data_IF_682166929035
#
_entry.id   IF_682166929035
#
_cell.length_a   1.000
_cell.length_b   1.000
_cell.length_c   1.000
_cell.angle_alpha   90.00
_cell.angle_beta   90.00
_cell.angle_gamma   90.00
#
_symmetry.space_group_name_H-M   'P 1'
#
loop_
_entity.id
_entity.type
_entity.pdbx_description
1 polymer ?
#
# COMPACT_ATOMS: atom_id res chain seq x y z
N UNK A 1 24.30 14.71 16.76
CA UNK A 1 23.57 13.53 15.88
C UNK A 1 22.28 14.71 15.41
N UNK A 2 22.27 15.15 14.38
CA UNK A 2 21.00 16.33 13.67
C UNK A 2 20.09 14.98 13.42
N UNK A 3 18.67 15.13 14.10
CA UNK A 3 17.75 14.20 13.62
C UNK A 3 17.54 15.32 12.41
N UNK A 4 17.70 14.34 10.69
CA UNK A 4 17.54 14.81 9.79
C UNK A 4 15.88 14.94 9.94
N UNK A 5 15.48 16.35 9.49
CA UNK A 5 14.03 16.74 9.52
C UNK A 5 13.39 15.92 8.89
N UNK A 6 12.51 15.15 9.60
CA UNK A 6 11.47 13.82 8.68
C UNK A 6 10.41 14.62 7.75
N UNK A 7 10.70 14.61 6.76
CA UNK A 7 9.72 15.06 6.11
C UNK A 7 8.00 14.28 5.31
N UNK A 8 8.19 13.81 6.25
CA UNK A 8 6.75 12.33 6.69
C UNK A 8 5.98 13.10 8.21
N UNK A 9 4.90 13.05 8.12
CA UNK A 9 4.09 13.23 9.04
C UNK A 9 2.94 12.49 9.12
N UNK A 10 2.28 12.14 9.99
CA UNK A 10 1.32 10.53 10.10
C UNK A 10 0.03 11.22 9.09
N UNK A 11 -0.55 12.30 8.70
CA UNK A 11 -1.23 12.34 7.52
C UNK A 11 -1.03 11.78 6.53
N UNK A 12 0.36 11.94 6.02
CA UNK A 12 1.02 11.93 4.38
C UNK A 12 1.33 10.43 4.67
N UNK A 13 1.23 9.78 5.72
CA UNK A 13 1.57 8.51 5.95
C UNK A 13 0.70 7.63 5.96
N UNK A 14 -0.30 8.21 6.48
CA UNK A 14 -1.65 7.35 6.40
C UNK A 14 -2.58 7.30 4.95
N UNK A 15 -2.34 8.74 4.24
CA UNK A 15 -2.79 8.64 2.99
C UNK A 15 -2.16 7.48 2.11
N UNK A 16 -1.18 7.92 2.02
CA UNK A 16 0.08 6.60 1.31
C UNK A 16 -0.73 5.41 1.59
N UNK A 17 -0.16 4.96 2.75
CA UNK A 17 -1.50 3.43 3.21
C UNK A 17 -2.52 3.40 2.79
N UNK A 18 -3.23 3.87 2.77
CA UNK A 18 -5.03 3.93 2.17
C UNK A 18 -4.78 3.90 0.60
N UNK A 19 -3.88 4.39 0.17
CA UNK A 19 -3.83 5.08 -1.77
C UNK A 19 -3.28 3.17 -2.03
N UNK A 20 -2.07 2.75 -1.18
CA UNK A 20 -1.66 1.63 -1.45
C UNK A 20 -2.44 0.44 -1.24
N UNK A 21 -3.42 0.55 -0.24
CA UNK A 21 -4.64 -0.33 0.28
C UNK A 21 -5.38 -0.40 -1.39
N UNK A 22 -6.22 0.76 -1.53
CA UNK A 22 -6.75 0.59 -2.41
C UNK A 22 -6.47 0.53 -3.75
N UNK A 23 -5.13 0.83 -4.07
CA UNK A 23 -4.56 -0.26 -5.23
C UNK A 23 -4.07 -1.56 -5.46
N UNK A 24 -3.75 -1.89 -4.08
CA UNK A 24 -3.94 -3.58 -4.05
C UNK A 24 -4.97 -4.65 -3.87
N UNK A 25 -6.02 -3.83 -3.46
CA UNK A 25 -7.85 -4.41 -3.72
C UNK A 25 -8.32 -4.47 -4.72
N UNK A 26 -7.94 -3.56 -5.80
CA UNK A 26 -8.04 -3.65 -7.32
C UNK A 26 -7.40 -4.53 -8.12
N UNK A 27 -6.20 -5.55 -7.54
CA UNK A 27 -5.21 -5.80 -8.49
C UNK A 27 -4.29 -5.10 -9.20
N UNK A 28 -3.99 -3.71 -8.83
CA UNK A 28 -2.71 -3.12 -9.54
C UNK A 28 -1.73 -3.80 -9.13
N UNK A 29 -0.93 -3.71 -9.90
CA UNK A 29 0.70 -3.81 -9.45
C UNK A 29 1.22 -3.28 -8.37
N UNK A 30 2.58 -3.60 -7.91
CA UNK A 30 2.63 -2.93 -6.43
C UNK A 30 4.06 -1.59 -7.44
N UNK A 31 4.51 -1.68 -8.47
CA UNK A 31 5.13 -0.47 -9.61
C UNK A 31 4.56 0.42 -9.48
N UNK A 32 3.15 0.34 -9.45
CA UNK A 32 2.11 1.92 -9.24
C UNK A 32 2.59 3.05 -8.13
N UNK A 33 3.18 3.11 -7.24
CA UNK A 33 3.92 3.74 -6.20
C UNK A 33 3.82 5.12 -6.83
N UNK A 34 3.19 5.81 -6.66
CA UNK A 34 3.66 7.24 -7.12
C UNK A 34 4.60 8.21 -5.78
N UNK A 35 4.94 7.27 -5.20
CA UNK A 35 5.77 8.48 -3.92
C UNK A 35 7.45 7.65 -4.41
N UNK A 36 8.24 8.71 -3.70
CA UNK A 36 9.69 8.25 -4.04
C UNK A 36 10.42 8.84 -2.36
N UNK A 37 9.94 9.30 -1.60
CA UNK A 37 10.26 9.39 -0.18
C UNK A 37 10.05 7.86 0.50
N UNK A 38 10.95 7.60 0.99
CA UNK A 38 11.32 6.03 1.48
C UNK A 38 10.53 5.82 2.51
N UNK A 39 9.69 6.75 3.53
CA UNK A 39 9.27 6.20 4.72
C UNK A 39 7.76 6.58 3.94
N UNK A 40 7.57 7.30 2.98
CA UNK A 40 5.86 7.11 2.23
C UNK A 40 5.77 6.05 1.51
N UNK A 41 6.90 5.83 0.52
CA UNK A 41 6.72 4.23 -0.11
C UNK A 41 6.30 3.56 0.90
N UNK A 42 7.17 2.99 2.43
CA UNK A 42 7.60 2.18 2.73
C UNK A 42 5.96 1.57 3.34
N UNK A 43 5.09 2.63 3.48
CA UNK A 43 3.70 2.95 3.89
C UNK A 43 2.84 3.02 3.09
N UNK A 44 2.95 3.32 1.57
CA UNK A 44 2.35 3.02 0.88
C UNK A 44 2.21 1.38 0.46
N UNK A 45 3.19 0.55 0.35
CA UNK A 45 3.69 -0.70 -0.26
C UNK A 45 3.05 -1.89 1.04
N UNK A 46 2.99 -0.98 2.32
CA UNK A 46 2.55 -1.85 3.47
C UNK A 46 1.14 -2.09 3.39
N UNK A 47 0.05 -0.37 2.40
CA UNK A 47 -1.21 -0.79 2.57
C UNK A 47 -1.84 -1.51 1.28
N UNK A 48 -0.78 -1.47 0.31
CA UNK A 48 -0.51 -2.71 -0.95
C UNK A 48 -0.53 -3.84 -0.75
N UNK A 49 -0.05 -4.31 0.14
CA UNK A 49 -0.06 -5.80 0.68
C UNK A 49 -1.08 -6.13 1.31
N UNK A 50 -1.64 -5.15 2.20
CA UNK A 50 -2.92 -5.75 2.93
C UNK A 50 -3.88 -5.82 1.61
N UNK A 51 -4.18 -4.84 0.81
CA UNK A 51 -4.95 -4.69 0.05
C UNK A 51 -4.97 -6.08 -1.01
N UNK A 52 -3.69 -6.41 -1.24
CA UNK A 52 -3.88 -7.03 -2.39
C UNK A 52 -3.85 -8.72 -1.60
N UNK A 53 -3.89 -8.93 -0.06
CA UNK A 53 -4.43 -10.01 0.28
C UNK A 53 -6.02 -10.15 -0.09
N UNK A 54 -6.86 -9.02 0.70
CA UNK A 54 -7.82 -9.31 0.40
C UNK A 54 -8.59 -9.60 -0.78
N UNK A 55 -7.69 -8.72 -2.37
CA UNK A 55 -7.67 -9.17 -3.56
C UNK A 55 -7.96 -10.62 -3.53
N UNK A 56 -6.61 -11.29 -3.39
CA UNK A 56 -6.03 -12.91 -3.31
C UNK A 56 -7.11 -13.44 -2.32
N UNK A 57 -7.69 -13.47 -1.36
CA UNK A 57 -8.85 -13.97 -0.54
C UNK A 57 -10.02 -14.31 -1.54
N UNK A 58 -10.71 -12.67 -2.21
CA UNK A 58 -11.98 -12.55 -3.26
C UNK A 58 -12.15 -13.83 -3.97
N UNK A 59 -10.49 -13.57 -4.97
CA UNK A 59 -10.33 -14.13 -6.29
C UNK A 59 -10.27 -15.88 -6.11
N UNK A 60 -9.86 -15.95 -4.77
CA UNK A 60 -9.44 -17.53 -4.53
C UNK A 60 -10.88 -18.14 -3.80
N UNK A 61 -11.41 -17.62 -3.60
CA UNK A 61 -13.05 -17.89 -2.93
C UNK A 61 -13.60 -18.28 -4.32
N UNK A 62 -13.76 -17.20 -5.40
CA UNK A 62 -14.10 -17.28 -6.78
C UNK A 62 -13.70 -18.62 -7.41
N UNK A 63 -12.40 -19.03 -7.14
CA UNK A 63 -11.99 -20.62 -7.90
C UNK A 63 -12.16 -21.42 -7.24
N UNK A 64 -12.83 -21.86 -6.24
CA UNK A 64 -12.49 -22.66 -5.25
C UNK A 64 -14.54 -23.05 -4.96
N UNK A 65 -15.60 -22.01 -6.01
CA UNK A 65 -16.76 -22.27 -6.16
C UNK A 65 -16.76 -23.09 -7.64
N UNK A 66 -15.97 -23.88 -8.06
CA UNK A 66 -16.48 -24.11 -9.12
C UNK A 66 -16.45 -25.79 -9.61
#
# INVERSE_FOLDING_TARGET
>A
MELVENNWDLENLEKAYRHGFMAGMVGKPVLVCPYRAEMIVNAWEAGWHDGKEQYDIKHGLKRSSV
#
